data_IF_394566667400
#
_entry.id   IF_394566667400
#
_cell.length_a   1.000
_cell.length_b   1.000
_cell.length_c   1.000
_cell.angle_alpha   90.00
_cell.angle_beta   90.00
_cell.angle_gamma   90.00
#
_symmetry.space_group_name_H-M   'P 1'
#
loop_
_entity.id
_entity.type
_entity.pdbx_description
1 polymer ?
#
# COMPACT_ATOMS: atom_id res chain seq x y z
N UNK A 1 -9.53 35.72 -12.07
CA UNK A 1 -10.53 35.47 -12.05
C UNK A 1 -10.95 34.03 -12.88
N UNK A 2 -10.57 34.50 -14.29
CA UNK A 2 -9.69 33.73 -15.46
C UNK A 2 -9.51 32.42 -15.52
N UNK A 3 -8.24 32.37 -14.74
CA UNK A 3 -7.68 31.01 -14.13
C UNK A 3 -8.43 29.87 -13.34
N UNK A 4 -9.04 30.45 -12.29
CA UNK A 4 -9.90 29.98 -11.74
C UNK A 4 -11.55 29.32 -12.57
N UNK A 5 -12.11 29.92 -13.02
CA UNK A 5 -12.83 29.96 -14.50
C UNK A 5 -12.53 28.84 -15.42
N UNK A 6 -11.26 28.74 -15.47
CA UNK A 6 -10.38 27.79 -16.49
C UNK A 6 -10.85 25.88 -16.09
N UNK A 7 -10.28 26.18 -14.62
CA UNK A 7 -9.92 25.21 -13.95
C UNK A 7 -11.64 24.80 -13.25
N UNK A 8 -12.62 25.50 -13.62
CA UNK A 8 -14.00 24.91 -13.10
C UNK A 8 -14.95 24.48 -14.42
N UNK A 9 -14.25 25.07 -15.79
CA UNK A 9 -15.06 24.47 -16.87
C UNK A 9 -14.24 23.24 -17.50
N UNK A 10 -12.94 23.15 -16.95
CA UNK A 10 -12.14 22.17 -17.39
C UNK A 10 -11.79 21.15 -15.98
N UNK A 11 -12.61 20.54 -15.69
CA UNK A 11 -12.27 19.91 -14.27
C UNK A 11 -11.34 18.85 -14.34
N UNK A 12 -9.83 18.61 -14.02
CA UNK A 12 -8.64 18.39 -14.00
C UNK A 12 -9.33 16.60 -13.58
N UNK A 13 -9.05 15.79 -14.66
CA UNK A 13 -9.23 14.41 -14.57
C UNK A 13 -8.48 13.74 -13.92
N UNK A 14 -8.36 12.82 -13.08
CA UNK A 14 -7.29 12.13 -12.20
C UNK A 14 -6.69 11.40 -12.79
N UNK A 15 -6.84 10.96 -14.40
CA UNK A 15 -6.39 9.52 -14.89
C UNK A 15 -4.95 10.81 -15.50
N UNK A 16 -5.03 11.73 -15.72
CA UNK A 16 -3.66 12.90 -15.64
C UNK A 16 -2.65 13.19 -13.99
N UNK A 17 -3.15 13.04 -13.35
CA UNK A 17 -2.00 12.52 -11.98
C UNK A 17 -1.76 11.09 -11.62
N UNK A 18 -2.59 10.28 -11.90
CA UNK A 18 -2.18 8.70 -12.01
C UNK A 18 -0.77 8.27 -12.62
N UNK A 19 -0.21 7.95 -11.33
CA UNK A 19 1.09 7.12 -11.91
C UNK A 19 0.46 5.56 -12.72
N UNK A 20 1.09 4.93 -14.05
CA UNK A 20 0.98 4.20 -14.68
C UNK A 20 1.93 2.81 -14.40
N UNK A 21 1.53 1.79 -14.46
CA UNK A 21 2.41 0.67 -14.65
C UNK A 21 3.33 0.87 -13.00
N UNK A 22 2.09 0.83 -12.11
CA UNK A 22 2.94 0.34 -10.88
C UNK A 22 3.23 -0.75 -10.46
N UNK A 23 3.85 -1.12 -8.88
CA UNK A 23 4.11 -2.27 -8.97
C UNK A 23 2.88 -3.22 -7.88
N UNK A 24 3.04 -4.55 -8.28
CA UNK A 24 1.75 -4.99 -7.41
C UNK A 24 2.82 -6.16 -6.70
N UNK A 25 1.69 -7.00 -5.96
CA UNK A 25 2.10 -8.36 -5.24
C UNK A 25 1.04 -9.20 -5.75
N UNK A 26 1.92 -10.50 -5.41
CA UNK A 26 0.77 -11.70 -5.26
C UNK A 26 0.39 -12.13 -4.09
N UNK A 27 -0.98 -12.69 -3.39
CA UNK A 27 -1.58 -13.04 -2.17
C UNK A 27 -0.32 -13.96 -2.05
N UNK A 28 0.10 -14.73 -2.81
CA UNK A 28 1.50 -15.81 -2.25
C UNK A 28 2.66 -15.16 -1.66
N UNK A 29 2.94 -13.85 -2.05
CA UNK A 29 3.81 -13.69 -2.46
C UNK A 29 4.91 -13.51 -0.91
N UNK A 30 5.61 -13.64 -0.44
CA UNK A 30 6.58 -13.43 0.89
C UNK A 30 6.44 -12.07 0.92
N UNK A 31 6.57 -11.67 2.82
CA UNK A 31 6.72 -10.66 3.46
C UNK A 31 7.64 -10.41 2.55
N UNK A 32 9.27 -10.99 2.58
CA UNK A 32 10.35 -10.35 2.14
C UNK A 32 10.58 -9.83 1.08
N UNK A 33 9.72 -10.25 0.02
CA UNK A 33 9.35 -9.95 -1.54
C UNK A 33 8.83 -8.10 -0.96
N UNK A 34 7.69 -8.94 -0.28
CA UNK A 34 6.90 -7.15 -0.45
C UNK A 34 7.85 -5.86 0.13
N UNK A 35 8.53 -6.00 1.35
CA UNK A 35 9.83 -5.53 1.74
C UNK A 35 10.51 -4.78 0.86
N UNK A 36 11.37 -6.08 -0.06
CA UNK A 36 12.26 -5.07 -1.05
C UNK A 36 11.49 -4.58 -1.98
N UNK A 37 10.19 -4.89 -2.29
CA UNK A 37 9.62 -3.49 -3.54
C UNK A 37 9.88 -2.33 -2.64
N UNK A 38 8.71 -2.39 -1.92
CA UNK A 38 8.53 -1.01 -0.74
C UNK A 38 9.75 -0.07 -0.70
N UNK A 39 11.60 -0.97 -0.11
CA UNK A 39 12.56 -0.13 0.25
C UNK A 39 12.74 0.23 -1.53
N UNK A 40 12.95 -0.30 -2.10
CA UNK A 40 13.33 -0.02 -3.73
C UNK A 40 12.77 0.87 -4.54
N UNK A 41 11.18 0.98 -4.06
CA UNK A 41 10.91 1.94 -4.83
C UNK A 41 9.94 3.51 -4.02
N UNK A 42 10.56 3.46 -2.54
CA UNK A 42 9.60 4.18 -1.83
C UNK A 42 7.90 4.18 -1.63
N UNK A 43 7.87 2.97 -2.05
CA UNK A 43 5.59 3.52 -1.85
C UNK A 43 5.85 2.79 -0.64
N UNK A 44 4.61 3.50 -0.35
CA UNK A 44 3.59 3.21 0.81
C UNK A 44 2.69 1.96 1.14
N UNK A 45 2.25 2.11 -0.02
CA UNK A 45 1.38 1.18 -0.75
C UNK A 45 1.47 0.29 -1.87
N UNK A 46 0.88 -1.18 -1.84
CA UNK A 46 1.10 -2.48 -2.89
C UNK A 46 -0.24 -2.77 -3.12
N UNK A 47 -1.10 -2.65 -4.55
CA UNK A 47 -1.75 -3.86 -4.92
C UNK A 47 -1.94 -4.98 -4.58
N UNK A 48 -2.65 -5.58 -4.33
CA UNK A 48 -2.49 -7.32 -3.68
C UNK A 48 -3.26 -7.98 -5.05
N UNK A 49 -2.98 -8.55 -6.49
CA UNK A 49 -3.29 -8.81 -7.39
C UNK A 49 -3.64 -10.39 -7.29
N UNK A 50 -4.77 -10.82 -7.93
CA UNK A 50 -4.78 -12.67 -7.78
C UNK A 50 -4.68 -12.31 -9.53
N UNK A 51 -4.04 -13.00 -10.42
CA UNK A 51 -4.23 -13.13 -11.93
C UNK A 51 -4.05 -11.88 -12.25
N UNK A 52 -5.71 -11.54 -13.10
CA UNK A 52 -5.84 -9.71 -13.25
C UNK A 52 -6.68 -9.25 -12.56
N UNK A 53 -6.99 -9.58 -11.22
CA UNK A 53 -7.79 -9.10 -10.20
C UNK A 53 -7.22 -8.36 -8.87
N UNK A 54 -7.56 -7.38 -8.82
CA UNK A 54 -6.73 -6.20 -7.52
C UNK A 54 -7.83 -7.01 -6.57
N UNK A 55 -7.32 -7.77 -5.74
CA UNK A 55 -8.00 -8.21 -4.39
C UNK A 55 -7.74 -7.85 -3.06
N UNK A 56 -6.87 -6.30 -2.90
CA UNK A 56 -6.61 -5.92 -1.84
C UNK A 56 -5.00 -5.07 -2.16
N UNK A 57 -5.24 -4.30 -1.04
CA UNK A 57 -3.97 -3.06 -0.82
C UNK A 57 -3.48 -3.47 0.52
N UNK A 58 -2.46 -3.54 0.13
CA UNK A 58 -1.03 -3.70 1.39
C UNK A 58 0.01 -2.43 1.17
N UNK A 59 -0.81 -2.11 2.55
CA UNK A 59 0.17 -0.69 3.48
C UNK A 59 0.84 -1.26 4.46
N UNK A 60 1.89 -0.04 4.31
CA UNK A 60 3.04 -0.39 5.65
C UNK A 60 2.44 0.15 7.26
N UNK A 61 1.09 1.02 7.04
CA UNK A 61 0.81 0.99 8.22
C UNK A 61 -0.22 -0.11 8.63
N UNK A 62 -0.56 -1.00 8.02
CA UNK A 62 -1.05 -2.71 8.43
C UNK A 62 0.13 -3.20 8.49
N UNK A 63 1.45 -3.43 8.06
CA UNK A 63 2.43 -3.75 8.37
C UNK A 63 2.79 -3.23 9.94
N UNK A 64 2.97 -2.51 10.05
CA UNK A 64 3.59 -1.93 11.40
C UNK A 64 2.38 -2.25 12.51
N UNK A 65 1.06 -1.89 12.04
CA UNK A 65 0.37 -2.74 13.21
C UNK A 65 -0.33 -4.12 12.81
N UNK A 66 0.33 -5.29 12.40
CA UNK A 66 0.77 -6.39 12.45
C UNK A 66 1.97 -7.09 13.38
N UNK A 67 3.02 -6.36 13.17
CA UNK A 67 4.11 -6.55 13.69
C UNK A 67 4.26 -6.09 15.10
N UNK A 68 3.38 -4.74 15.29
CA UNK A 68 2.98 -4.87 16.98
C UNK A 68 2.07 -5.42 17.91
N UNK A 69 1.21 -6.41 16.70
CA UNK A 69 0.14 -7.45 17.33
C UNK A 69 1.48 -8.87 17.70
N UNK A 70 2.46 -9.03 16.78
CA UNK A 70 3.54 -10.13 17.43
C UNK A 70 3.83 -10.15 18.36
N UNK A 71 4.64 -8.49 18.87
CA UNK A 71 5.67 -8.22 19.80
C UNK A 71 4.80 -8.32 20.81
N UNK A 72 3.80 -7.74 20.56
CA UNK A 72 2.91 -7.52 22.27
C UNK A 72 2.17 -9.13 22.64
N UNK A 73 1.96 -9.73 21.57
CA UNK A 73 1.51 -11.08 21.79
C UNK A 73 2.81 -11.91 22.37
N UNK A 74 3.86 -11.82 22.02
CA UNK A 74 5.03 -12.63 22.48
C UNK A 74 5.49 -12.10 24.32
N UNK A 75 5.10 -10.87 24.59
CA UNK A 75 5.54 -10.20 25.90
C UNK A 75 4.13 -11.16 26.71
N UNK A 76 3.30 -11.14 26.49
CA UNK A 76 2.12 -11.98 27.27
C UNK A 76 2.74 -13.29 27.31
N UNK A 77 3.02 -14.73 26.47
CA UNK A 77 3.92 -15.23 26.67
C UNK A 77 4.81 -15.75 27.58
N UNK A 78 5.55 -14.79 27.97
CA UNK A 78 6.65 -14.39 28.61
C UNK A 78 6.21 -14.69 30.17
N UNK A 79 5.29 -13.52 30.55
CA UNK A 79 4.61 -13.41 31.57
C UNK A 79 3.56 -14.33 32.31
N UNK A 80 2.99 -15.81 31.77
CA UNK A 80 2.29 -16.41 32.10
C UNK A 80 3.47 -17.61 32.59
N UNK A 81 4.60 -17.69 32.75
CA UNK A 81 5.47 -18.38 33.42
C UNK A 81 6.22 -17.80 34.73
#
# INVERSE_FOLDING_TARGET
AERLLFQVRNEPQIQNFMIHDVATVSPVDTFATVAAILDAHGYAQLPVVDGSTIIGLLTTNMVARWVSGMVTAGKESQLAD
#
